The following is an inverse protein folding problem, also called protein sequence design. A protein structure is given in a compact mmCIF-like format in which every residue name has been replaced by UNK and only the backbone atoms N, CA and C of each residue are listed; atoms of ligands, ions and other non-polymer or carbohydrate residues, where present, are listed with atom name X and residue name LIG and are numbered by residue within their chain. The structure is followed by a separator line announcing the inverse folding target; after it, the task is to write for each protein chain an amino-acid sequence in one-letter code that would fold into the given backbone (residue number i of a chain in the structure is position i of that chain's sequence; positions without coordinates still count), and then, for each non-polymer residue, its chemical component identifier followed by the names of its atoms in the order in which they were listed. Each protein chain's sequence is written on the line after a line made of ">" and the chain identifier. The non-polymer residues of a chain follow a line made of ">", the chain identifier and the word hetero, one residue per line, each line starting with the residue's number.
data_IF_344053390483
#
_entry.id   IF_344053390483
#
_cell.length_a   1.000
_cell.length_b   1.000
_cell.length_c   1.000
_cell.angle_alpha   90.00
_cell.angle_beta   90.00
_cell.angle_gamma   90.00
#
_symmetry.space_group_name_H-M   'P 1'
#
loop_
_entity.id
_entity.type
_entity.pdbx_description
1 polymer ?
#
# COMPACT_ATOMS: atom_id res chain seq x y z
N UNK A 1 -8.89 24.62 3.49
CA UNK A 1 -9.13 23.38 3.62
C UNK A 1 -7.78 22.93 3.95
N UNK A 2 -7.63 22.22 5.64
CA UNK A 2 -6.16 21.78 6.08
C UNK A 2 -5.74 20.75 6.18
N UNK A 3 -5.27 20.24 5.33
CA UNK A 3 -5.02 19.39 6.08
C UNK A 3 -3.19 18.74 6.93
N UNK A 4 -3.02 18.20 8.01
CA UNK A 4 -2.61 18.26 9.03
C UNK A 4 -1.76 16.96 8.65
N UNK A 5 -0.13 17.30 9.27
CA UNK A 5 0.86 15.33 9.49
C UNK A 5 0.08 15.30 11.09
N UNK A 6 -0.52 14.20 11.24
CA UNK A 6 -0.47 13.35 12.21
C UNK A 6 0.97 12.37 13.02
N UNK A 7 1.16 11.93 14.19
CA UNK A 7 2.08 10.81 14.45
C UNK A 7 2.39 10.09 13.32
N UNK A 8 3.76 9.45 13.16
CA UNK A 8 3.92 8.25 11.83
C UNK A 8 3.72 7.05 12.75
N UNK A 9 3.12 6.14 11.53
CA UNK A 9 2.82 4.95 11.44
C UNK A 9 4.13 4.26 12.13
N UNK A 10 4.14 3.58 12.80
CA UNK A 10 5.33 2.48 13.38
C UNK A 10 4.82 0.68 13.20
N UNK A 11 5.91 -0.07 12.97
CA UNK A 11 4.98 -1.96 13.24
C UNK A 11 4.71 -1.78 14.66
N UNK A 12 3.98 -2.27 15.39
CA UNK A 12 3.29 -2.92 16.78
C UNK A 12 4.73 -3.61 16.95
N UNK A 13 5.17 -3.22 18.73
CA UNK A 13 6.07 -4.46 18.87
C UNK A 13 5.85 -5.77 18.95
N UNK A 14 4.65 -6.51 18.31
CA UNK A 14 4.47 -7.92 18.11
C UNK A 14 4.71 -8.09 16.71
N UNK A 15 5.28 -7.14 15.95
CA UNK A 15 5.35 -7.13 14.38
C UNK A 15 6.06 -8.81 14.36
N UNK A 16 7.11 -9.25 14.72
CA UNK A 16 7.37 -10.86 14.64
C UNK A 16 6.47 -11.62 14.71
N UNK A 17 5.93 -12.12 15.61
CA UNK A 17 4.63 -12.94 15.99
C UNK A 17 3.64 -12.95 14.69
N UNK A 18 3.40 -11.35 13.85
CA UNK A 18 2.35 -11.25 13.49
C UNK A 18 2.84 -11.65 11.62
N UNK A 19 4.30 -11.52 11.36
CA UNK A 19 4.90 -11.95 10.39
C UNK A 19 4.56 -13.29 10.26
N UNK A 20 5.11 -14.22 11.25
CA UNK A 20 5.10 -15.72 11.34
C UNK A 20 3.42 -16.19 11.26
N UNK A 21 2.19 -15.45 11.92
CA UNK A 21 1.11 -15.98 11.75
C UNK A 21 0.74 -15.52 9.87
N UNK A 22 1.22 -14.50 9.24
CA UNK A 22 1.63 -14.13 7.98
C UNK A 22 1.82 -15.94 6.97
N UNK A 23 3.31 -16.00 7.40
CA UNK A 23 3.27 -16.91 6.97
C UNK A 23 3.07 -18.36 6.77
N UNK A 24 2.05 -18.59 8.34
CA UNK A 24 1.20 -19.34 8.10
C UNK A 24 -0.35 -19.23 7.34
N UNK A 25 -0.50 -17.91 6.96
CA UNK A 25 -1.76 -17.76 6.33
C UNK A 25 -1.67 -18.03 5.15
N UNK A 26 -0.10 -17.89 4.76
CA UNK A 26 -0.06 -18.33 3.38
C UNK A 26 0.82 -19.71 2.74
N UNK A 27 0.82 -20.07 3.88
CA UNK A 27 1.29 -22.02 3.88
C UNK A 27 0.63 -23.10 3.19
N UNK A 28 -0.40 -22.65 3.07
CA UNK A 28 -1.63 -23.94 2.52
C UNK A 28 -1.51 -23.35 0.67
N UNK A 29 -0.34 -22.13 0.27
CA UNK A 29 -1.00 -21.75 -1.19
C UNK A 29 0.21 -21.85 -1.91
N UNK A 30 0.54 -21.94 -3.04
CA UNK A 30 1.88 -22.34 -3.66
C UNK A 30 2.54 -20.72 -3.80
N UNK A 31 2.01 -19.60 -2.80
CA UNK A 31 2.96 -18.60 -2.63
C UNK A 31 2.49 -18.63 -0.92
N UNK A 32 3.52 -19.76 -0.07
CA UNK A 32 4.08 -20.23 0.74
C UNK A 32 5.18 -19.15 0.86
N UNK A 33 5.77 -18.54 2.05
CA UNK A 33 6.86 -17.81 2.17
C UNK A 33 7.71 -17.62 1.40
N UNK A 34 8.26 -19.28 1.42
CA UNK A 34 9.72 -20.13 0.42
C UNK A 34 9.00 -19.77 -1.01
N UNK A 35 7.91 -20.37 -1.40
CA UNK A 35 7.82 -20.74 -2.90
C UNK A 35 7.22 -18.83 -3.69
N UNK A 36 6.78 -18.00 -2.65
CA UNK A 36 6.71 -16.23 -2.77
C UNK A 36 8.15 -16.07 -3.05
N UNK A 37 9.19 -16.31 -1.98
CA UNK A 37 10.59 -15.76 -2.21
C UNK A 37 10.82 -16.19 -3.57
N UNK A 38 11.52 -17.48 -3.79
CA UNK A 38 11.39 -18.02 -5.17
C UNK A 38 10.64 -17.41 -6.18
N UNK A 39 9.78 -17.00 -6.21
CA UNK A 39 9.27 -16.38 -7.12
C UNK A 39 9.21 -14.77 -7.46
N UNK A 40 9.61 -14.07 -6.17
CA UNK A 40 10.28 -12.53 -6.20
C UNK A 40 11.88 -12.74 -6.92
N UNK A 41 12.62 -13.66 -6.58
CA UNK A 41 13.70 -13.87 -7.07
C UNK A 41 13.85 -14.14 -8.35
N UNK A 42 12.94 -14.92 -8.90
CA UNK A 42 13.07 -15.17 -10.19
C UNK A 42 12.31 -13.79 -11.33
N UNK A 43 11.22 -13.12 -10.34
CA UNK A 43 10.70 -12.04 -11.55
C UNK A 43 12.20 -10.62 -11.26
N UNK A 44 12.84 -10.68 -10.12
CA UNK A 44 13.71 -9.69 -10.41
C UNK A 44 14.99 -10.38 -11.24
N UNK A 45 15.22 -11.31 -11.41
CA UNK A 45 16.47 -11.97 -12.38
C UNK A 45 15.64 -12.13 -13.62
N UNK A 46 14.64 -11.63 -14.09
CA UNK A 46 13.89 -11.55 -15.50
C UNK A 46 13.74 -10.18 -15.53
N UNK A 47 13.57 -9.25 -14.49
CA UNK A 47 13.72 -8.17 -14.59
C UNK A 47 15.35 -6.87 -14.70
N UNK A 48 16.12 -7.60 -13.57
CA UNK A 48 17.07 -7.25 -14.53
C UNK A 48 17.55 -7.56 -16.01
N UNK A 49 17.23 -8.20 -16.50
CA UNK A 49 17.87 -8.86 -17.88
C UNK A 49 17.41 -7.84 -18.81
N UNK A 50 16.06 -7.29 -18.53
CA UNK A 50 14.59 -6.85 -19.39
C UNK A 50 15.08 -4.97 -19.09
N UNK A 51 15.11 -4.23 -20.36
CA UNK A 51 14.96 -2.92 -20.31
C UNK A 51 13.66 -2.26 -19.88
N UNK A 52 12.60 -2.83 -19.42
CA UNK A 52 11.25 -2.55 -19.56
C UNK A 52 11.28 -1.93 -18.18
N UNK A 53 10.51 -0.57 -18.13
CA UNK A 53 10.00 0.76 -17.36
C UNK A 53 9.05 -0.14 -16.21
N UNK A 54 8.25 -1.16 -16.88
CA UNK A 54 7.70 -1.90 -15.71
C UNK A 54 7.84 -3.01 -14.41
N UNK A 55 9.03 -2.63 -14.41
CA UNK A 55 10.10 -3.82 -13.04
C UNK A 55 9.32 -2.97 -11.72
N UNK A 56 8.84 -1.88 -11.55
CA UNK A 56 8.32 -1.74 -10.09
C UNK A 56 6.82 -2.46 -9.78
N UNK A 57 5.80 -2.65 -11.13
CA UNK A 57 4.57 -3.18 -11.18
C UNK A 57 4.29 -4.21 -11.33
N UNK A 58 5.57 -5.16 -11.10
CA UNK A 58 5.69 -6.59 -11.50
C UNK A 58 5.94 -7.12 -10.01
N UNK A 59 6.50 -6.45 -9.41
CA UNK A 59 6.80 -6.84 -8.05
C UNK A 59 5.48 -6.53 -7.00
N UNK A 60 5.15 -4.93 -7.36
CA UNK A 60 3.94 -4.79 -6.81
C UNK A 60 2.68 -5.55 -7.04
N UNK A 61 2.11 -5.79 -7.98
CA UNK A 61 1.27 -6.97 -8.42
C UNK A 61 1.44 -8.64 -7.62
N UNK A 62 2.88 -8.76 -7.53
CA UNK A 62 3.38 -9.96 -6.57
C UNK A 62 2.61 -9.74 -5.50
N UNK A 63 3.01 -8.99 -4.73
CA UNK A 63 2.65 -8.33 -3.18
C UNK A 63 1.09 -8.26 -2.95
N UNK A 64 0.47 -7.99 -4.00
CA UNK A 64 -0.95 -7.92 -4.06
C UNK A 64 -1.71 -9.24 -4.14
N UNK A 65 -0.97 -9.82 -4.71
CA UNK A 65 -1.61 -11.57 -5.07
C UNK A 65 -1.05 -12.47 -4.10
N UNK A 66 0.04 -12.20 -3.66
CA UNK A 66 -0.08 -12.72 -1.98
C UNK A 66 -1.00 -12.51 -0.79
N UNK A 67 -0.81 -10.86 -0.81
CA UNK A 67 -1.80 -10.06 0.50
C UNK A 67 -3.30 -10.81 0.08
N UNK A 68 -3.91 -11.02 -1.38
CA UNK A 68 -5.05 -12.05 -1.35
C UNK A 68 -5.00 -13.18 -1.05
N UNK A 69 -4.15 -14.12 -1.53
CA UNK A 69 -4.72 -15.22 -0.82
C UNK A 69 -4.42 -15.57 0.31
N UNK A 70 -3.65 -14.44 1.36
CA UNK A 70 -3.65 -14.55 2.56
C UNK A 70 -5.06 -14.23 3.95
N UNK A 71 -6.34 -13.70 2.62
CA UNK A 71 -7.94 -13.91 3.09
C UNK A 71 -8.36 -14.90 2.94
N UNK A 72 -9.24 -14.99 3.87
CA UNK A 72 -10.55 -16.42 4.14
C UNK A 72 -11.10 -16.46 3.17
N UNK A 73 -11.34 -17.63 2.43
CA UNK A 73 -11.79 -18.07 0.87
C UNK A 73 -13.52 -17.58 0.98
N UNK A 74 -13.83 -16.82 1.82
CA UNK A 74 -14.88 -15.98 1.46
C UNK A 74 -15.19 -14.61 1.42
N UNK A 75 -14.07 -14.23 1.48
CA UNK A 75 -13.67 -12.61 1.59
C UNK A 75 -12.44 -12.21 -0.02
N UNK A 76 -13.06 -12.38 -1.02
CA UNK A 76 -12.04 -12.60 -2.13
C UNK A 76 -11.63 -10.86 -2.31
N UNK A 77 -10.35 -10.78 -2.48
CA UNK A 77 -10.08 -9.46 -2.96
C UNK A 77 -10.35 -9.32 -4.16
N UNK A 78 -10.41 -7.64 -4.66
CA UNK A 78 -10.44 -7.18 -6.03
C UNK A 78 -9.85 -6.16 -6.67
N UNK A 79 -9.13 -6.24 -7.32
CA UNK A 79 -7.97 -5.10 -7.60
C UNK A 79 -8.37 -4.43 -8.80
N UNK A 80 -9.14 -3.79 -8.75
CA UNK A 80 -9.46 -2.21 -9.96
C UNK A 80 -8.30 -1.31 -10.44
N UNK A 81 -7.73 -1.40 -11.50
CA UNK A 81 -6.98 -0.66 -11.91
C UNK A 81 -7.50 1.18 -12.02
N UNK A 82 -7.18 2.02 -11.30
CA UNK A 82 -7.95 3.47 -11.18
C UNK A 82 -7.26 4.35 -12.38
N UNK A 83 -7.38 5.06 -12.43
CA UNK A 83 -6.81 6.72 -13.44
C UNK A 83 -5.65 6.52 -13.57
N UNK A 84 -4.63 6.73 -14.43
CA UNK A 84 -3.03 7.14 -14.52
C UNK A 84 -2.86 8.80 -14.39
N UNK A 85 -2.36 8.89 -13.33
CA UNK A 85 -2.39 10.32 -12.94
C UNK A 85 -0.25 10.47 -13.06
N UNK A 86 0.10 11.78 -13.28
CA UNK A 86 1.56 12.41 -13.62
C UNK A 86 1.28 13.51 -12.48
N UNK A 87 2.26 12.80 -11.35
CA UNK A 87 2.71 13.78 -10.24
C UNK A 87 4.44 15.03 -10.31
N UNK A 88 3.72 15.89 -10.66
CA UNK A 88 4.72 16.95 -10.81
C UNK A 88 5.72 16.49 -9.43
N UNK A 89 7.09 16.62 -10.08
CA UNK A 89 8.53 16.71 -8.46
C UNK A 89 8.95 18.02 -9.64
N UNK A 90 9.68 18.42 -8.51
CA UNK A 90 10.61 19.12 -8.85
C UNK A 90 11.53 18.63 -8.56
N UNK A 91 12.59 18.93 -9.63
CA UNK A 91 14.08 18.59 -10.08
C UNK A 91 14.88 19.54 -9.66
N UNK A 92 15.88 19.35 -8.87
CA UNK A 92 16.87 20.48 -8.48
C UNK A 92 17.43 21.13 -9.79
N UNK A 93 17.33 22.26 -9.88
CA UNK A 93 18.15 23.23 -10.46
C UNK A 93 19.32 22.90 -10.98
N UNK A 94 19.70 22.49 -12.40
CA UNK A 94 21.31 21.91 -12.56
C UNK A 94 21.59 23.43 -13.09
N UNK A 95 20.87 24.76 -12.99
CA UNK A 95 21.81 25.57 -13.05
C UNK A 95 20.57 26.81 -12.61
N UNK A 96 20.91 28.02 -12.19
CA UNK A 96 20.38 29.51 -12.00
C UNK A 96 18.78 29.70 -12.25
N UNK A 97 19.03 28.97 -13.91
CA UNK A 97 17.58 29.40 -14.11
C UNK A 97 16.44 28.43 -15.49
N UNK A 98 17.63 27.23 -14.54
CA UNK A 98 16.45 26.18 -15.15
C UNK A 98 15.27 25.47 -14.58
N UNK A 99 13.95 25.38 -14.82
CA UNK A 99 13.00 24.70 -13.94
C UNK A 99 12.99 23.55 -14.65
N UNK A 100 13.63 22.48 -14.44
CA UNK A 100 13.46 20.83 -15.05
C UNK A 100 12.43 20.95 -14.10
N UNK A 101 10.71 20.39 -14.63
CA UNK A 101 9.67 19.72 -13.98
C UNK A 101 9.88 18.30 -14.29
N UNK A 102 10.90 17.14 -13.51
CA UNK A 102 10.69 15.72 -13.08
C UNK A 102 9.02 15.91 -13.23
N UNK A 103 8.64 14.59 -13.70
CA UNK A 103 7.55 14.06 -14.11
C UNK A 103 7.25 12.61 -13.52
N UNK A 104 6.57 12.58 -12.15
CA UNK A 104 6.55 10.76 -11.94
C UNK A 104 5.42 10.36 -12.32
N UNK A 105 5.40 9.23 -13.40
CA UNK A 105 4.60 8.75 -13.52
C UNK A 105 3.58 8.02 -12.50
N UNK A 106 2.36 7.90 -12.24
CA UNK A 106 1.42 7.81 -11.03
C UNK A 106 0.14 6.61 -11.21
N UNK A 107 0.50 5.23 -11.35
CA UNK A 107 -1.06 4.68 -11.66
C UNK A 107 -1.56 4.05 -10.19
N UNK A 108 -3.01 4.42 -9.90
CA UNK A 108 -3.49 4.58 -9.32
C UNK A 108 -4.27 3.22 -9.30
N UNK A 109 -4.06 2.42 -8.30
CA UNK A 109 -5.31 1.01 -8.58
C UNK A 109 -6.34 1.36 -6.80
N UNK A 110 -7.74 0.66 -6.57
CA UNK A 110 -8.59 0.04 -6.03
C UNK A 110 -8.17 -1.33 -5.30
N UNK A 111 -7.77 -1.98 -3.88
CA UNK A 111 -8.41 -2.88 -3.44
C UNK A 111 -10.03 -2.74 -2.63
N UNK A 112 -10.45 -3.84 -3.16
CA UNK A 112 -12.25 -4.23 -2.17
C UNK A 112 -11.92 -5.24 -1.88
N UNK A 113 -12.59 -5.54 -0.71
CA UNK A 113 -12.59 -7.05 -0.31
C UNK A 113 -14.51 -6.92 -0.81
N UNK A 114 -14.66 -8.18 -1.64
CA UNK A 114 -15.59 -8.37 -2.42
C UNK A 114 -16.75 -9.56 -0.91
N UNK A 115 -18.14 -9.68 -0.89
CA UNK A 115 -18.29 -10.73 0.24
C UNK A 115 -19.58 -11.23 -1.13
N UNK A 116 -18.65 -12.71 -1.15
CA UNK A 116 -19.64 -13.33 -2.17
C UNK A 116 -18.49 -13.33 -3.25
N UNK A 117 -18.69 -14.33 -4.19
CA UNK A 117 -18.46 -14.03 -5.50
C UNK A 117 -18.64 -13.61 -6.73
N UNK A 118 -20.09 -13.09 -6.36
CA UNK A 118 -20.74 -12.17 -7.91
C UNK A 118 -21.02 -11.03 -7.20
N UNK A 119 -20.36 -10.52 -6.02
CA UNK A 119 -19.72 -9.03 -6.10
C UNK A 119 -18.64 -9.27 -6.82
N UNK A 120 -17.71 -9.82 -6.68
CA UNK A 120 -16.40 -9.80 -7.21
C UNK A 120 -16.26 -9.92 -8.60
N UNK A 121 -17.41 -10.55 -9.48
CA UNK A 121 -17.57 -10.80 -10.51
C UNK A 121 -18.03 -9.45 -11.60
N UNK A 122 -18.81 -8.88 -10.43
CA UNK A 122 -19.50 -7.28 -10.97
C UNK A 122 -18.68 -6.34 -11.08
N UNK A 123 -17.62 -6.26 -9.69
CA UNK A 123 -16.63 -5.42 -9.77
C UNK A 123 -15.48 -5.39 -11.02
N UNK A 124 -15.31 -7.00 -11.15
CA UNK A 124 -14.31 -7.46 -12.88
C UNK A 124 -15.24 -6.69 -13.60
N UNK A 125 -16.42 -6.66 -13.80
CA UNK A 125 -16.77 -6.40 -15.12
C UNK A 125 -16.77 -5.08 -15.48
N UNK A 126 -16.51 -4.15 -14.82
CA UNK A 126 -16.32 -2.86 -14.09
C UNK A 126 -17.95 -2.01 -14.84
N UNK A 127 -18.66 -3.01 -14.12
CA UNK A 127 -20.25 -2.57 -13.77
C UNK A 127 -19.92 -2.03 -12.04
N UNK A 128 -20.11 -0.55 -12.13
CA UNK A 128 -20.59 0.27 -10.40
C UNK A 128 -21.15 -0.51 -9.71
N UNK A 129 -20.78 -1.60 -8.68
CA UNK A 129 -21.37 -1.55 -7.60
C UNK A 129 -22.50 -0.93 -7.32
N UNK A 130 -23.88 -1.59 -7.52
CA UNK A 130 -24.65 -0.77 -7.05
C UNK A 130 -24.79 -0.72 -5.23
N UNK A 131 -24.31 0.51 -5.52
CA UNK A 131 -23.63 0.96 -3.67
C UNK A 131 -24.63 1.40 -2.40
N UNK A 132 -24.00 0.81 -1.85
CA UNK A 132 -24.75 1.21 -0.53
C UNK A 132 -23.51 -0.18 0.66
N UNK A 133 -24.12 -1.48 0.32
CA UNK A 133 -23.95 -2.62 1.54
C UNK A 133 -22.87 -3.64 0.73
N UNK A 134 -22.25 -3.73 -0.08
CA UNK A 134 -21.74 -4.71 -0.53
C UNK A 134 -20.27 -4.74 -0.72
N UNK A 135 -19.81 -3.56 -0.12
CA UNK A 135 -18.00 -3.63 0.15
C UNK A 135 -18.00 -3.55 1.76
N UNK A 136 -17.08 -4.41 1.52
CA UNK A 136 -16.67 -4.52 3.02
C UNK A 136 -15.38 -3.33 3.35
N UNK A 137 -14.30 -3.28 2.33
CA UNK A 137 -13.45 -2.61 2.71
C UNK A 137 -13.03 -2.17 1.38
N UNK A 138 -11.90 -1.14 1.54
CA UNK A 138 -11.30 -0.43 -0.21
C UNK A 138 -9.98 0.48 0.53
N UNK A 139 -8.74 0.00 0.23
CA UNK A 139 -8.05 0.33 0.26
C UNK A 139 -7.38 1.28 -1.20
N UNK A 140 -6.89 1.98 -1.27
CA UNK A 140 -6.45 2.64 -2.28
C UNK A 140 -4.80 2.51 -2.63
N UNK A 141 -4.36 2.27 -3.69
CA UNK A 141 -2.66 2.12 -3.80
C UNK A 141 -2.25 2.71 -4.55
N UNK A 142 -1.32 3.15 -5.21
CA UNK A 142 -0.49 3.94 -5.73
C UNK A 142 0.89 3.45 -6.31
N UNK A 143 0.77 3.62 -7.22
CA UNK A 143 2.33 2.48 -7.67
C UNK A 143 2.75 3.99 -8.55
N UNK A 144 4.00 4.32 -7.95
CA UNK A 144 5.10 5.34 -8.70
C UNK A 144 6.19 4.39 -9.45
N UNK A 145 5.97 5.07 -10.94
CA UNK A 145 7.37 4.82 -11.51
C UNK A 145 8.24 6.14 -10.76
N UNK A 146 8.87 5.85 -9.96
CA UNK A 146 9.75 6.84 -9.35
C UNK A 146 11.19 7.31 -9.85
N UNK A 147 11.58 5.81 -10.84
CA UNK A 147 13.21 6.22 -11.64
C UNK A 147 14.09 6.21 -9.90
N UNK A 148 14.82 7.68 -10.16
CA UNK A 148 15.51 8.24 -8.94
C UNK A 148 15.02 8.93 -7.80
N UNK A 149 13.64 9.16 -8.05
CA UNK A 149 13.29 10.05 -6.88
C UNK A 149 12.88 9.17 -5.56
N UNK A 150 12.75 10.12 -4.60
CA UNK A 150 12.36 9.12 -3.33
C UNK A 150 10.96 9.17 -3.46
N UNK A 151 10.26 7.72 -2.87
CA UNK A 151 8.85 7.74 -2.91
C UNK A 151 8.06 8.91 -2.32
N UNK A 152 8.84 9.32 -0.84
CA UNK A 152 8.43 9.78 -0.07
C UNK A 152 8.10 11.56 -0.05
N UNK A 153 8.57 11.55 -1.23
CA UNK A 153 8.10 13.14 -2.42
C UNK A 153 6.83 12.96 -2.81
N UNK A 154 6.34 12.11 -3.01
CA UNK A 154 4.86 11.72 -3.39
C UNK A 154 3.92 11.96 -2.53
N UNK A 155 4.49 11.88 -1.72
CA UNK A 155 3.55 11.99 -0.33
C UNK A 155 2.33 12.88 -0.22
N UNK A 156 2.68 14.40 -0.45
CA UNK A 156 1.73 15.24 -0.40
C UNK A 156 0.68 15.37 -1.50
N UNK A 157 1.14 14.45 -2.81
CA UNK A 157 -0.13 13.99 -3.76
C UNK A 157 -1.13 13.25 -3.66
N UNK A 158 -0.77 12.14 -2.86
CA UNK A 158 -0.78 11.39 -2.60
C UNK A 158 -2.05 11.45 -1.85
N UNK A 159 -2.06 12.11 -0.46
CA UNK A 159 -2.90 12.44 0.83
C UNK A 159 -3.99 13.42 0.68
N UNK A 160 -3.57 14.07 -0.98
CA UNK A 160 -4.30 15.41 -1.47
C UNK A 160 -5.48 14.12 -2.54
N UNK A 161 -4.42 13.83 -3.21
CA UNK A 161 -5.87 12.28 -3.85
C UNK A 161 -6.70 11.66 -3.05
N UNK A 162 -6.32 11.41 -1.69
CA UNK A 162 -7.37 10.07 -0.90
C UNK A 162 -8.04 11.32 0.20
N UNK A 163 -7.56 12.62 0.02
CA UNK A 163 -8.46 13.61 0.49
C UNK A 163 -10.21 13.62 -0.71
N UNK A 164 -9.78 14.23 -1.78
CA UNK A 164 -10.43 14.59 -2.80
C UNK A 164 -11.11 13.05 -2.90
N UNK A 165 -11.15 11.93 -2.47
CA UNK A 165 -12.41 11.05 -2.59
C UNK A 165 -13.29 11.57 -1.93
N UNK A 166 -13.00 12.18 -1.00
CA UNK A 166 -15.08 12.30 0.09
C UNK A 166 -14.91 11.12 0.87
N UNK A 167 -14.00 10.06 1.20
CA UNK A 167 -14.16 8.93 1.93
C UNK A 167 -14.08 9.28 3.48
N UNK A 168 -15.03 9.19 4.23
CA UNK A 168 -13.97 10.11 5.98
C UNK A 168 -13.24 9.45 6.54
N UNK A 169 -12.83 7.95 6.28
CA UNK A 169 -11.62 7.40 6.80
C UNK A 169 -10.99 6.50 5.63
N UNK A 170 -9.98 6.30 5.30
CA UNK A 170 -9.24 6.08 3.68
C UNK A 170 -7.57 5.74 4.04
N UNK A 171 -7.55 4.31 3.69
CA UNK A 171 -6.08 3.66 3.67
C UNK A 171 -5.13 3.84 2.87
N UNK A 172 -4.36 3.97 2.17
CA UNK A 172 -3.50 4.20 1.03
C UNK A 172 -2.24 3.63 1.50
N UNK A 173 -1.87 3.24 0.12
CA UNK A 173 -0.30 2.65 0.63
C UNK A 173 0.34 3.01 -1.17
N UNK A 174 1.16 3.98 -0.74
CA UNK A 174 2.57 4.30 -1.86
C UNK A 174 3.62 3.57 -2.15
N UNK A 175 3.77 2.94 -3.16
CA UNK A 175 4.85 1.98 -3.86
C UNK A 175 5.25 2.09 -5.55
N UNK A 176 6.83 1.79 -4.99
CA UNK A 176 7.50 1.84 -6.61
C UNK A 176 8.01 0.62 -7.02
N UNK A 177 7.01 -0.71 -6.44
CA UNK A 177 7.66 -1.92 -6.21
C UNK A 177 8.49 -2.28 -5.20
N UNK A 178 9.51 -1.70 -4.71
CA UNK A 178 10.50 -2.14 -3.67
C UNK A 178 10.66 -1.36 -2.72
N UNK A 179 9.88 -0.13 -2.60
CA UNK A 179 9.83 0.27 -1.64
C UNK A 179 7.77 0.70 -1.21
N UNK A 180 7.79 0.60 0.26
CA UNK A 180 6.33 0.56 0.62
C UNK A 180 6.17 1.33 1.56
N UNK A 181 4.92 2.83 1.60
CA UNK A 181 4.68 3.61 2.00
C UNK A 181 3.15 3.43 2.57
N UNK A 182 3.05 2.96 3.33
CA UNK A 182 1.59 2.67 4.19
C UNK A 182 1.42 4.53 4.95
N UNK A 183 0.10 4.75 4.28
CA UNK A 183 -1.02 6.04 4.79
C UNK A 183 -2.70 5.78 4.88
N UNK A 184 -2.41 6.09 6.14
CA UNK A 184 -3.66 7.13 7.00
C UNK A 184 -4.23 8.30 6.30
N UNK A 185 -5.77 8.38 5.98
CA UNK A 185 -6.31 9.66 5.89
C UNK A 185 -7.02 9.64 6.77
N UNK A 186 -7.74 10.48 8.12
CA UNK A 186 -8.76 10.78 8.37
C UNK A 186 -9.31 12.38 8.38
N UNK A 187 -10.42 12.32 7.47
CA UNK A 187 -11.35 13.47 7.67
C UNK A 187 -11.55 14.06 8.49
N UNK A 188 -11.60 15.12 9.01
CA UNK A 188 -12.52 15.87 10.79
C UNK A 188 -13.71 15.74 10.58
N UNK A 189 -14.40 15.42 11.61
CA UNK A 189 -15.92 15.43 11.41
C UNK A 189 -17.05 16.39 10.64
N UNK A 190 -16.12 17.98 10.77
CA UNK A 190 -17.00 18.89 9.80
C UNK A 190 -16.47 18.60 8.42
N UNK A 191 -15.55 17.68 7.43
CA UNK A 191 -15.11 18.11 6.48
C UNK A 191 -14.18 18.96 5.86
N UNK A 192 -14.10 19.87 7.01
CA UNK A 192 -12.88 20.85 6.56
C UNK A 192 -11.87 20.84 6.15
N UNK A 193 -11.50 19.49 6.40
CA UNK A 193 -10.00 19.10 6.78
C UNK A 193 -9.57 17.59 7.05
N UNK A 194 -8.37 17.31 7.36
CA UNK A 194 -8.33 16.34 7.14
C UNK A 194 -6.62 16.20 8.42
N UNK A 195 -7.00 14.55 9.02
CA UNK A 195 -4.81 14.57 9.32
C UNK A 195 -4.83 13.07 9.11
N UNK A 196 -3.47 13.11 7.93
CA UNK A 196 -3.00 12.09 7.46
C UNK A 196 -1.76 11.50 8.74
N UNK A 197 -1.41 10.22 8.63
CA UNK A 197 -0.31 9.42 9.11
C UNK A 197 0.49 8.83 8.46
N UNK A 198 1.85 8.75 8.17
CA UNK A 198 2.73 7.50 7.07
C UNK A 198 3.34 6.74 7.88
N UNK A 199 3.55 6.02 7.40
CA UNK A 199 4.59 4.81 7.57
C UNK A 199 6.13 5.34 7.52
N UNK A 200 7.36 4.71 8.32
CA UNK A 200 8.68 4.49 7.79
C UNK A 200 8.31 3.66 6.28
N UNK A 201 9.53 3.78 5.78
CA UNK A 201 9.73 3.17 4.60
C UNK A 201 9.60 1.24 5.03
N UNK A 202 8.72 0.57 3.74
CA UNK A 202 9.43 -0.57 4.14
C UNK A 202 10.00 -1.21 2.60
N UNK A 203 11.38 -1.57 2.49
CA UNK A 203 11.90 -1.73 1.70
C UNK A 203 12.41 -2.79 1.11
N UNK A 204 12.09 -3.27 0.23
CA UNK A 204 12.18 -5.17 -0.10
C UNK A 204 13.44 -5.32 -0.54
N UNK A 205 14.38 -6.31 -0.82
CA UNK A 205 15.70 -6.30 -1.33
C UNK A 205 15.77 -8.16 -0.88
N UNK A 206 15.94 -8.28 -2.69
CA UNK A 206 16.56 -9.75 -2.64
C UNK A 206 18.06 -9.56 -2.24
N UNK A 207 18.28 -10.23 -1.26
CA UNK A 207 19.89 -10.86 -0.75
C UNK A 207 19.45 -12.49 -0.63
N UNK A 208 20.93 -12.56 -1.39
CA UNK A 208 21.03 -14.32 -1.89
C UNK A 208 21.40 -15.14 -0.86
N UNK A 209 21.28 -14.79 0.38
CA UNK A 209 21.71 -15.66 1.75
C UNK A 209 21.24 -15.35 3.27
N UNK A 210 20.47 -14.26 3.20
CA UNK A 210 19.68 -14.20 4.70
C UNK A 210 18.42 -13.80 5.29
N UNK A 211 17.84 -14.87 6.05
CA UNK A 211 16.59 -14.78 6.80
C UNK A 211 15.38 -14.03 5.72
N UNK A 212 15.51 -14.62 4.63
CA UNK A 212 15.16 -14.41 3.26
C UNK A 212 13.55 -13.68 3.15
N UNK A 213 12.22 -13.97 4.10
CA UNK A 213 11.22 -14.08 3.76
C UNK A 213 10.48 -12.92 4.98
N UNK A 214 11.25 -12.19 5.80
CA UNK A 214 10.46 -11.66 6.70
C UNK A 214 10.01 -9.98 5.98
N UNK A 215 10.42 -9.48 5.73
CA UNK A 215 10.40 -8.67 5.06
C UNK A 215 9.02 -8.31 4.26
N UNK A 216 9.16 -9.55 3.20
CA UNK A 216 8.07 -9.62 2.15
C UNK A 216 6.89 -10.41 3.06
N UNK A 217 7.13 -11.04 4.33
CA UNK A 217 5.87 -11.53 4.85
C UNK A 217 5.14 -9.88 6.07
N UNK A 218 6.14 -9.53 6.26
CA UNK A 218 5.46 -7.74 6.48
C UNK A 218 4.46 -7.48 5.57
N UNK A 219 5.23 -6.95 4.14
CA UNK A 219 4.45 -6.48 3.53
C UNK A 219 3.40 -6.82 3.04
N UNK A 220 3.50 -8.06 2.93
CA UNK A 220 1.83 -8.82 2.44
C UNK A 220 0.80 -8.68 3.58
N UNK A 221 1.93 -8.76 4.90
CA UNK A 221 0.69 -9.38 5.72
C UNK A 221 -0.03 -7.87 6.37
N UNK A 222 0.78 -6.67 6.02
CA UNK A 222 0.16 -5.42 6.56
C UNK A 222 -0.86 -4.96 5.22
N UNK A 223 -0.37 -5.29 4.02
CA UNK A 223 -1.42 -5.34 2.95
C UNK A 223 -2.55 -6.16 3.28
N UNK A 224 -2.21 -7.67 3.57
CA UNK A 224 -3.50 -8.47 3.70
C UNK A 224 -4.40 -7.67 5.00
N UNK A 225 -3.75 -7.72 6.34
CA UNK A 225 -4.39 -7.17 7.31
C UNK A 225 -5.49 -5.31 7.01
N UNK A 226 -4.72 -4.71 5.98
CA UNK A 226 -4.97 -3.46 5.27
C UNK A 226 -6.68 -4.09 4.84
N UNK A 227 -6.30 -4.64 4.18
CA UNK A 227 -7.69 -5.07 3.31
C UNK A 227 -8.67 -5.37 4.14
N UNK A 228 -8.90 -6.39 5.17
CA UNK A 228 -9.65 -6.41 6.30
C UNK A 228 -10.01 -5.38 7.00
N UNK A 229 -9.33 -4.70 7.30
CA UNK A 229 -9.66 -3.66 8.32
C UNK A 229 -9.63 -2.09 8.22
N UNK A 230 -9.83 -2.17 6.85
CA UNK A 230 -9.60 -0.87 5.89
C UNK A 230 -11.06 0.31 6.39
N UNK A 231 -12.04 -0.30 7.29
CA UNK A 231 -13.12 1.10 7.44
C UNK A 231 -12.65 2.00 8.87
N UNK A 232 -11.57 1.04 9.39
CA UNK A 232 -11.61 1.39 10.66
C UNK A 232 -10.01 2.00 10.72
N UNK A 233 -9.61 3.26 11.68
CA UNK A 233 -8.33 3.92 11.93
C UNK A 233 -7.13 2.42 13.10
N UNK A 234 -6.10 2.33 12.36
CA UNK A 234 -5.03 2.06 12.77
C UNK A 234 -5.10 1.74 14.65
N UNK A 235 -5.59 2.88 15.43
CA UNK A 235 -5.89 3.13 16.19
C UNK A 235 -6.86 2.46 17.17
N UNK A 236 -7.97 1.97 16.16
CA UNK A 236 -9.22 0.89 16.63
C UNK A 236 -8.88 -0.21 16.92
N UNK A 237 -7.96 -0.71 16.07
CA UNK A 237 -7.83 -2.10 15.88
C UNK A 237 -6.42 -2.77 16.55
N UNK A 238 -6.86 -3.39 17.39
CA UNK A 238 -6.03 -4.40 17.90
C UNK A 238 -5.03 -5.58 17.10
N UNK A 239 -5.75 -5.62 15.97
CA UNK A 239 -5.18 -6.86 14.90
C UNK A 239 -4.61 -5.91 13.68
N UNK A 240 -4.37 -4.42 13.33
CA UNK A 240 -3.54 -3.60 12.93
C UNK A 240 -2.56 -3.89 13.14
N UNK A 241 -1.07 -3.61 11.85
CA UNK A 241 -0.08 -3.85 11.80
C UNK A 241 0.92 -3.01 12.40
N UNK A 242 0.26 -1.85 12.24
CA UNK A 242 0.39 -0.32 12.29
C UNK A 242 -0.01 0.33 13.19
N UNK A 243 0.36 1.01 14.57
CA UNK A 243 0.06 2.10 15.46
C UNK A 243 0.43 3.26 15.06
N UNK A 244 0.14 4.66 15.46
CA UNK A 244 0.30 5.96 15.53
C UNK A 244 1.56 5.86 16.93
N UNK A 245 2.34 6.45 16.48
CA UNK A 245 4.38 6.63 17.60
C UNK A 245 3.63 7.24 18.29
N UNK A 246 2.78 6.76 19.28
CA UNK A 246 2.92 7.39 20.68
C UNK A 246 4.21 8.35 21.09
N UNK A 247 4.19 9.56 20.54
CA UNK A 247 5.47 9.57 21.47
C UNK A 247 5.22 10.34 22.80
N UNK A 248 6.08 9.35 23.67
CA UNK A 248 6.27 9.17 25.12
C UNK A 248 5.75 10.74 25.27
N UNK A 249 4.93 11.81 25.92
CA UNK A 249 4.94 13.00 25.76
C UNK A 249 5.84 13.57 26.70
N UNK A 250 7.19 14.64 26.56
CA UNK A 250 7.95 15.21 27.44
C UNK A 250 6.92 15.59 28.58
N UNK A 251 6.81 15.05 29.44
CA UNK A 251 6.00 15.24 30.81
C UNK A 251 6.53 16.82 31.55
N UNK A 252 6.32 18.11 30.67
CA UNK A 252 5.84 19.13 31.44
C UNK A 252 5.58 19.41 32.90
#
# INVERSE_FOLDING_TARGET
>A
MKIRAGPNLELKHDWKLRSRAATLLAASHTLSSSGFHKHLEMLTTLMERSTNPSRGRTLFEAFLWRASVMQPPHLPVVVAPGTSHIIPTAAAPAEPNSFITASLECQEYTAYIARGTENAKCIRSGSSPHTGDKLESKVRMFLVDSGNSQLRDCTPYIVSSLHASGDGYIRGVLSNGFEYIFIELLRNENNEGATYRVSGSFTFQIQPSSLLGETADEISGVLASWFLNSKEPTSASSDDWLSPCIGIGDAD
#
